data_IF_558017237558
#
_entry.id   IF_558017237558
#
_cell.length_a   1.000
_cell.length_b   1.000
_cell.length_c   1.000
_cell.angle_alpha   90.00
_cell.angle_beta   90.00
_cell.angle_gamma   90.00
#
_symmetry.space_group_name_H-M   'P 1'
#
loop_
_entity.id
_entity.type
_entity.pdbx_description
1 polymer ?
#
# COMPACT_ATOMS: atom_id res chain seq x y z
N UNK A 1 -16.32 37.26 28.13
CA UNK A 1 -14.85 37.13 27.97
C UNK A 1 -14.47 35.90 27.78
N UNK A 2 -14.38 35.06 26.92
CA UNK A 2 -14.03 33.63 26.32
C UNK A 2 -12.51 33.50 27.13
N UNK A 3 -12.65 32.64 27.77
CA UNK A 3 -11.19 32.82 28.51
C UNK A 3 -10.31 31.68 27.15
N UNK A 4 -9.94 32.29 26.28
CA UNK A 4 -8.75 31.72 25.24
C UNK A 4 -8.29 30.38 25.93
N UNK A 5 -7.94 29.23 25.34
CA UNK A 5 -7.38 28.16 25.68
C UNK A 5 -5.81 28.22 25.40
N UNK A 6 -5.50 27.77 26.55
CA UNK A 6 -3.86 27.72 26.66
C UNK A 6 -3.41 26.91 25.49
N UNK A 7 -2.22 26.71 25.16
CA UNK A 7 -1.70 25.97 24.31
C UNK A 7 -1.69 24.53 24.34
N UNK A 8 -1.43 23.97 25.72
CA UNK A 8 -1.52 22.75 26.16
C UNK A 8 -2.90 22.07 25.35
N UNK A 9 -3.74 23.04 26.18
CA UNK A 9 -5.17 22.24 26.02
C UNK A 9 -5.76 22.04 24.59
N UNK A 10 -4.89 23.32 23.24
CA UNK A 10 -5.29 23.29 21.87
C UNK A 10 -4.68 22.51 21.23
N UNK A 11 -3.80 22.01 21.73
CA UNK A 11 -2.63 20.68 21.73
C UNK A 11 -3.45 19.91 21.48
N UNK A 12 -4.00 19.18 22.52
CA UNK A 12 -4.38 18.32 22.88
C UNK A 12 -6.28 17.44 22.42
N UNK A 13 -6.95 19.09 21.88
CA UNK A 13 -7.94 18.75 21.45
C UNK A 13 -7.68 18.72 19.50
N UNK A 14 -6.71 19.33 19.52
CA UNK A 14 -6.02 19.41 18.05
C UNK A 14 -5.74 18.24 17.64
N UNK A 15 -4.93 17.27 18.20
CA UNK A 15 -4.56 15.88 18.23
C UNK A 15 -5.27 15.03 18.22
N UNK A 16 -6.53 14.82 19.57
CA UNK A 16 -7.64 14.09 19.47
C UNK A 16 -8.02 14.37 18.11
N UNK A 17 -8.61 15.47 17.62
CA UNK A 17 -9.26 15.66 16.43
C UNK A 17 -8.82 15.36 14.93
N UNK A 18 -7.19 15.12 15.13
CA UNK A 18 -6.95 14.51 13.92
C UNK A 18 -6.85 12.93 13.80
N UNK A 19 -6.13 12.46 15.50
CA UNK A 19 -6.73 10.65 16.17
C UNK A 19 -8.29 10.36 15.45
N UNK A 20 -9.10 10.90 15.39
CA UNK A 20 -10.68 10.85 15.41
C UNK A 20 -10.63 11.07 14.15
N UNK A 21 -9.92 11.26 13.44
CA UNK A 21 -10.20 11.76 11.73
C UNK A 21 -9.59 10.66 11.03
N UNK A 22 -8.12 10.31 11.99
CA UNK A 22 -7.43 9.09 11.35
C UNK A 22 -8.26 7.68 11.55
N UNK A 23 -9.30 7.26 12.65
CA UNK A 23 -10.19 6.82 13.66
C UNK A 23 -10.88 6.16 12.17
N UNK A 24 -11.94 6.85 12.30
CA UNK A 24 -12.64 7.35 11.15
C UNK A 24 -12.69 6.81 10.04
N UNK A 25 -11.24 7.43 9.25
CA UNK A 25 -10.53 7.06 7.97
C UNK A 25 -10.53 5.53 8.03
N UNK A 26 -9.96 4.73 8.84
CA UNK A 26 -9.22 3.76 8.62
C UNK A 26 -10.18 2.56 9.13
N UNK A 27 -11.19 2.97 10.04
CA UNK A 27 -12.06 1.78 9.77
C UNK A 27 -13.12 2.08 8.88
N UNK A 28 -13.42 2.93 8.14
CA UNK A 28 -14.60 3.05 6.86
C UNK A 28 -13.75 2.04 6.19
N UNK A 29 -12.04 2.41 6.04
CA UNK A 29 -11.01 2.23 4.47
C UNK A 29 -11.23 0.30 4.89
N UNK A 30 -11.22 -0.19 6.00
CA UNK A 30 -10.75 -1.65 6.86
C UNK A 30 -12.54 -1.95 6.28
N UNK A 31 -13.85 -1.69 6.82
CA UNK A 31 -15.22 -1.66 6.09
C UNK A 31 -15.01 -2.16 5.03
N UNK A 32 -14.94 -1.39 3.84
CA UNK A 32 -14.81 -1.49 2.67
C UNK A 32 -13.79 -2.65 1.99
N UNK A 33 -12.85 -3.09 2.86
CA UNK A 33 -11.95 -3.94 2.27
C UNK A 33 -12.61 -5.29 2.90
N UNK A 34 -13.17 -5.23 3.89
CA UNK A 34 -13.90 -6.44 4.66
C UNK A 34 -14.98 -6.90 3.22
N UNK A 35 -15.37 -6.17 2.87
CA UNK A 35 -16.55 -6.67 1.45
C UNK A 35 -16.03 -7.45 0.30
N UNK A 36 -14.46 -7.44 0.23
CA UNK A 36 -13.97 -7.90 -1.24
C UNK A 36 -14.20 -9.23 -1.02
N UNK A 37 -14.42 -10.15 0.35
CA UNK A 37 -14.78 -11.84 0.26
C UNK A 37 -16.41 -12.41 -0.53
N UNK A 38 -16.98 -11.33 -0.23
CA UNK A 38 -18.32 -11.14 -0.32
C UNK A 38 -18.96 -10.80 -1.86
N UNK A 39 -17.81 -9.82 -2.33
CA UNK A 39 -18.07 -9.68 -3.76
C UNK A 39 -17.29 -10.40 -4.40
N UNK A 40 -16.80 -11.03 -4.16
CA UNK A 40 -15.89 -12.44 -4.91
C UNK A 40 -16.71 -13.85 -4.97
N UNK A 41 -17.32 -13.84 -3.76
CA UNK A 41 -18.15 -15.25 -3.65
C UNK A 41 -19.46 -15.18 -4.31
N UNK A 42 -20.28 -13.86 -4.43
CA UNK A 42 -21.14 -13.42 -4.94
C UNK A 42 -21.23 -12.96 -6.52
N UNK A 43 -19.58 -13.17 -6.73
CA UNK A 43 -19.43 -13.05 -7.84
C UNK A 43 -19.51 -11.46 -8.84
N UNK A 44 -20.29 -10.16 -7.50
CA UNK A 44 -19.94 -8.81 -7.77
C UNK A 44 -19.62 -8.05 -7.95
N UNK A 45 -18.96 -8.25 -9.47
CA UNK A 45 -17.82 -7.41 -9.85
C UNK A 45 -18.25 -5.55 -10.28
N UNK A 46 -19.35 -5.35 -10.44
CA UNK A 46 -19.96 -3.97 -10.56
C UNK A 46 -19.63 -3.42 -8.86
N UNK A 47 -20.04 -4.06 -7.83
CA UNK A 47 -19.65 -3.47 -6.43
C UNK A 47 -18.28 -3.75 -6.07
N UNK A 48 -17.61 -4.32 -6.68
CA UNK A 48 -15.88 -4.61 -6.12
C UNK A 48 -15.32 -3.41 -7.03
N UNK A 49 -15.76 -3.42 -7.97
CA UNK A 49 -15.08 -1.98 -8.48
C UNK A 49 -15.64 -0.46 -8.14
N UNK A 50 -17.09 -0.51 -7.73
CA UNK A 50 -17.41 0.75 -6.70
C UNK A 50 -16.67 1.14 -5.11
N UNK A 51 -16.55 -0.58 -4.85
CA UNK A 51 -15.89 -0.25 -3.51
C UNK A 51 -14.27 0.22 -3.96
N UNK A 52 -13.90 0.00 -5.09
CA UNK A 52 -12.48 0.34 -5.16
C UNK A 52 -12.73 1.86 -5.03
N UNK A 53 -13.63 2.78 -6.47
CA UNK A 53 -13.52 4.06 -6.11
C UNK A 53 -13.32 4.32 -5.13
N UNK A 54 -15.05 4.08 -4.34
CA UNK A 54 -14.94 4.33 -2.74
C UNK A 54 -13.95 4.68 -1.79
N UNK A 55 -13.01 3.31 -1.98
CA UNK A 55 -11.89 3.85 -1.15
C UNK A 55 -10.55 4.24 -1.54
N UNK A 56 -10.89 4.89 -2.49
CA UNK A 56 -9.98 5.85 -3.58
C UNK A 56 -10.16 7.40 -3.10
N UNK A 57 -11.35 7.68 -2.96
CA UNK A 57 -11.85 8.96 -2.63
C UNK A 57 -11.74 9.25 -0.95
N UNK A 58 -12.22 7.98 -0.53
CA UNK A 58 -12.48 8.17 1.12
C UNK A 58 -11.45 9.01 1.72
N UNK A 59 -10.57 9.03 1.58
CA UNK A 59 -9.38 9.76 2.05
C UNK A 59 -9.95 11.27 2.08
N UNK A 60 -9.62 11.70 1.14
CA UNK A 60 -9.61 13.05 0.83
C UNK A 60 -10.87 13.69 1.80
N UNK A 61 -11.91 12.76 1.44
CA UNK A 61 -13.10 13.26 1.82
C UNK A 61 -13.13 13.57 4.03
N UNK A 62 -12.22 12.57 4.63
CA UNK A 62 -12.19 12.71 5.32
C UNK A 62 -11.08 13.84 5.91
N UNK A 63 -9.87 13.86 5.15
CA UNK A 63 -8.98 14.77 5.44
C UNK A 63 -9.69 16.23 5.17
N UNK A 64 -10.62 16.87 4.37
CA UNK A 64 -11.15 18.03 4.61
C UNK A 64 -12.06 18.09 5.65
N UNK A 65 -12.60 17.25 6.09
CA UNK A 65 -13.64 17.41 7.07
C UNK A 65 -12.58 17.60 9.09
N UNK A 66 -11.84 17.08 8.75
CA UNK A 66 -10.71 17.03 9.75
C UNK A 66 -9.94 18.40 9.65
N UNK A 67 -9.66 18.99 8.75
CA UNK A 67 -8.72 20.20 8.38
C UNK A 67 -10.00 21.30 8.87
N UNK A 68 -11.20 21.47 8.32
CA UNK A 68 -12.07 22.34 8.52
C UNK A 68 -12.76 22.18 10.15
N UNK A 69 -12.58 21.16 11.10
CA UNK A 69 -12.66 20.95 12.61
C UNK A 69 -11.99 21.59 13.22
N UNK A 70 -10.04 21.35 12.27
CA UNK A 70 -9.12 22.07 13.13
C UNK A 70 -9.01 23.21 12.68
N UNK A 71 -9.95 24.18 11.82
CA UNK A 71 -9.66 25.09 11.45
C UNK A 71 -11.05 25.87 12.44
N UNK A 72 -12.11 24.97 12.69
CA UNK A 72 -12.99 25.73 13.71
C UNK A 72 -12.54 25.90 15.18
N UNK A 73 -11.71 24.96 15.42
CA UNK A 73 -11.18 24.64 17.02
C UNK A 73 -9.89 25.53 17.35
N UNK A 74 -8.99 25.63 16.00
CA UNK A 74 -7.90 26.51 16.60
C UNK A 74 -8.04 28.39 15.91
N UNK A 75 -9.30 28.60 15.34
CA UNK A 75 -9.67 29.92 14.70
C UNK A 75 -8.30 30.60 14.95
N UNK A 76 -8.14 31.69 15.22
CA UNK A 76 -7.15 32.90 14.90
C UNK A 76 -5.27 32.23 14.93
N UNK A 77 -5.51 30.91 16.23
CA UNK A 77 -4.39 30.13 16.20
C UNK A 77 -4.10 29.03 15.14
N UNK A 78 -4.67 29.23 14.28
CA UNK A 78 -4.98 27.53 13.20
C UNK A 78 -3.57 27.70 12.48
N UNK A 79 -2.65 28.76 12.16
CA UNK A 79 -1.19 28.74 11.94
C UNK A 79 0.10 28.85 12.89
N UNK A 80 -0.50 28.78 14.41
CA UNK A 80 0.40 29.32 15.64
C UNK A 80 0.94 27.56 15.27
N UNK A 81 2.57 28.01 14.99
CA UNK A 81 3.64 26.84 14.88
C UNK A 81 3.71 26.23 16.22
N UNK A 82 3.79 26.90 17.50
CA UNK A 82 4.02 26.62 18.93
C UNK A 82 2.59 25.37 19.22
N UNK A 83 1.76 25.16 18.89
CA UNK A 83 0.27 24.90 19.18
C UNK A 83 1.08 23.71 18.40
N UNK A 84 1.27 23.77 17.06
CA UNK A 84 1.27 22.46 16.23
C UNK A 84 2.52 21.53 16.55
N UNK A 85 3.34 22.59 17.26
CA UNK A 85 4.27 21.65 17.86
C UNK A 85 4.04 20.68 19.36
N UNK A 86 2.82 21.46 19.80
CA UNK A 86 2.53 20.19 20.91
C UNK A 86 1.12 19.41 20.21
N UNK A 87 0.54 19.70 19.11
CA UNK A 87 -0.19 18.69 18.87
C UNK A 87 -0.02 17.74 18.42
N UNK A 88 1.46 17.75 17.66
CA UNK A 88 2.05 16.84 16.99
C UNK A 88 2.94 15.70 18.02
N UNK A 89 3.48 16.19 19.19
CA UNK A 89 3.47 15.69 19.99
C UNK A 89 2.99 14.95 21.04
N UNK A 90 1.25 15.37 21.36
CA UNK A 90 0.33 14.83 21.73
C UNK A 90 0.30 13.58 21.11
N UNK A 91 0.16 13.99 19.43
CA UNK A 91 -0.96 13.11 18.73
C UNK A 91 0.65 12.02 18.62
N UNK A 92 1.86 11.78 18.77
CA UNK A 92 2.84 10.95 18.23
C UNK A 92 2.97 9.82 19.54
N UNK A 93 2.57 11.01 20.71
CA UNK A 93 1.93 9.59 21.75
C UNK A 93 1.03 8.94 21.94
N UNK A 94 -0.25 9.16 21.40
CA UNK A 94 -1.22 8.62 21.26
C UNK A 94 -1.26 7.51 20.15
N UNK A 95 -0.42 7.57 19.21
CA UNK A 95 0.15 6.77 17.86
C UNK A 95 0.70 5.53 18.08
N UNK A 96 1.51 5.49 19.62
CA UNK A 96 2.75 4.84 20.04
C UNK A 96 2.37 3.16 20.24
N UNK A 97 0.76 3.12 20.30
CA UNK A 97 0.27 1.60 20.70
C UNK A 97 -0.30 1.28 19.49
N UNK A 98 -0.70 1.78 18.21
CA UNK A 98 -1.29 1.42 16.95
C UNK A 98 -0.20 0.55 16.37
N UNK A 99 -1.32 -0.34 15.82
CA UNK A 99 -0.79 -1.04 14.68
C UNK A 99 -0.45 -0.86 13.32
N UNK A 100 -1.05 0.81 13.22
CA UNK A 100 -0.75 0.99 12.28
C UNK A 100 -0.47 2.41 11.87
N UNK A 101 0.26 2.89 13.18
CA UNK A 101 0.93 3.82 13.17
C UNK A 101 1.81 4.80 12.03
N UNK A 102 2.08 4.26 11.27
CA UNK A 102 2.73 4.65 9.56
C UNK A 102 1.64 4.95 9.49
N UNK A 103 0.64 4.75 8.96
CA UNK A 103 -0.49 5.11 8.41
C UNK A 103 -0.88 6.76 8.60
N UNK A 104 -1.04 6.44 10.51
CA UNK A 104 -1.51 7.84 11.11
C UNK A 104 -0.38 9.03 11.08
N UNK A 105 1.00 8.66 11.09
CA UNK A 105 1.80 9.78 10.71
C UNK A 105 1.21 10.52 9.62
N UNK A 106 1.33 9.47 8.68
CA UNK A 106 1.17 9.97 6.90
C UNK A 106 -0.11 10.65 6.72
N UNK A 107 -1.38 10.34 7.80
CA UNK A 107 -2.47 10.88 7.69
C UNK A 107 -2.26 12.34 8.24
N UNK A 108 -1.97 12.33 9.34
CA UNK A 108 -0.89 13.58 10.21
C UNK A 108 -0.49 14.51 9.03
N UNK A 109 0.50 14.10 8.62
CA UNK A 109 1.13 15.10 7.56
C UNK A 109 0.30 15.43 5.97
N UNK A 110 -1.04 14.92 6.07
CA UNK A 110 -2.27 15.04 5.48
C UNK A 110 -2.93 16.93 5.73
N UNK A 111 -3.18 17.01 7.11
CA UNK A 111 -3.75 17.10 7.69
C UNK A 111 -2.43 18.84 7.72
N UNK A 112 -1.97 18.88 8.34
CA UNK A 112 -0.65 19.75 8.52
C UNK A 112 -0.48 20.61 7.08
N UNK A 113 -0.23 19.89 5.72
CA UNK A 113 0.67 20.24 4.79
C UNK A 113 -1.10 21.17 4.01
N UNK A 114 -2.33 20.58 4.56
CA UNK A 114 -3.28 21.21 3.95
C UNK A 114 -3.79 22.43 4.72
N UNK A 115 -3.06 22.88 5.84
CA UNK A 115 -3.22 23.89 6.83
C UNK A 115 -2.23 25.30 6.19
N UNK A 116 -0.88 24.67 6.44
CA UNK A 116 0.35 25.56 5.96
C UNK A 116 0.53 25.37 4.95
N UNK A 117 -0.10 24.87 3.98
CA UNK A 117 0.58 24.68 2.52
C UNK A 117 2.48 24.88 2.36
N UNK A 118 2.50 24.27 3.12
CA UNK A 118 4.66 24.55 3.40
C UNK A 118 5.04 24.16 2.33
N UNK A 119 5.97 25.15 1.95
CA UNK A 119 6.98 25.05 1.06
C UNK A 119 8.07 24.45 1.29
N UNK A 120 8.55 23.16 1.24
CA UNK A 120 9.53 22.15 1.66
C UNK A 120 9.03 21.35 2.92
N UNK A 121 9.42 21.10 3.92
CA UNK A 121 9.58 20.24 4.79
C UNK A 121 9.67 20.52 6.48
N UNK A 122 8.92 20.93 7.60
CA UNK A 122 9.05 20.92 8.51
C UNK A 122 9.17 20.38 9.64
N UNK A 123 10.49 19.89 9.90
CA UNK A 123 9.88 18.48 10.93
C UNK A 123 9.69 18.90 12.44
N UNK A 124 9.50 20.37 12.72
CA UNK A 124 8.70 20.26 14.16
C UNK A 124 7.19 20.00 13.97
N UNK A 125 7.03 20.21 12.55
CA UNK A 125 5.35 20.06 12.74
C UNK A 125 5.09 19.21 12.00
N UNK A 126 5.71 18.24 11.42
CA UNK A 126 5.51 16.52 10.88
C UNK A 126 6.80 16.10 10.79
N UNK A 127 5.74 14.52 9.89
CA UNK A 127 6.82 13.87 10.16
C UNK A 127 7.84 13.18 8.93
N UNK A 128 8.83 13.63 8.94
CA UNK A 128 9.53 13.47 7.66
C UNK A 128 10.30 12.49 8.05
N UNK A 129 10.85 12.25 8.93
CA UNK A 129 10.77 10.15 9.31
C UNK A 129 9.74 9.81 9.69
N UNK A 130 10.09 8.78 10.33
CA UNK A 130 9.14 7.99 11.58
C UNK A 130 9.40 8.31 12.59
N UNK A 131 8.64 8.65 13.77
CA UNK A 131 9.39 9.04 15.24
C UNK A 131 9.45 7.43 15.94
N UNK A 132 9.43 6.27 15.09
CA UNK A 132 9.36 4.69 15.56
C UNK A 132 10.49 4.03 14.76
N UNK A 133 11.41 4.13 14.81
CA UNK A 133 12.89 2.59 14.28
C UNK A 133 12.35 0.96 13.84
N UNK A 134 11.10 0.85 14.51
CA UNK A 134 10.59 -0.18 14.22
C UNK A 134 9.06 -0.14 14.65
N UNK A 135 8.34 -1.26 14.21
CA UNK A 135 7.21 -1.16 15.06
C UNK A 135 7.08 -1.03 16.56
N UNK A 136 6.08 0.02 16.68
CA UNK A 136 6.33 0.07 18.28
C UNK A 136 5.56 -0.85 18.92
N UNK A 137 4.90 -1.91 18.48
CA UNK A 137 4.49 -2.89 19.12
C UNK A 137 4.58 -4.20 18.88
N UNK A 138 4.28 -5.53 19.25
CA UNK A 138 4.53 -6.69 18.87
C UNK A 138 2.80 -7.20 17.92
N UNK A 139 3.73 -8.03 16.92
CA UNK A 139 2.23 -8.42 16.36
C UNK A 139 1.33 -9.50 17.04
N UNK A 140 0.22 -8.72 17.30
CA UNK A 140 -0.66 -9.72 18.66
C UNK A 140 -1.55 -11.11 17.83
N UNK A 141 -1.11 -11.03 16.48
CA UNK A 141 -2.00 -11.77 15.93
C UNK A 141 -1.15 -12.44 14.70
N UNK A 142 -1.07 -13.86 13.96
CA UNK A 142 -0.08 -14.21 13.01
C UNK A 142 -0.85 -13.45 11.63
N UNK A 143 0.55 -13.19 10.96
CA UNK A 143 0.22 -12.55 9.43
C UNK A 143 0.46 -13.96 8.44
N UNK A 144 0.67 -14.98 8.78
CA UNK A 144 1.18 -16.32 8.15
C UNK A 144 1.00 -17.21 9.33
N UNK A 145 0.21 -18.37 8.10
CA UNK A 145 -0.33 -19.73 8.51
C UNK A 145 0.48 -20.11 7.51
N UNK A 146 1.47 -21.71 8.71
CA UNK A 146 2.13 -22.76 8.47
C UNK A 146 1.45 -23.69 8.53
N UNK A 147 2.15 -24.36 7.48
CA UNK A 147 1.62 -25.92 6.21
C UNK A 147 2.61 -26.73 6.73
N UNK A 148 3.22 -27.61 7.74
CA UNK A 148 4.35 -28.63 7.43
C UNK A 148 3.84 -30.06 6.96
N UNK A 149 5.00 -30.67 6.08
CA UNK A 149 4.56 -32.21 5.33
C UNK A 149 4.21 -33.27 6.94
N UNK A 150 5.04 -32.61 8.07
CA UNK A 150 4.77 -33.47 9.23
C UNK A 150 3.92 -32.86 10.13
N UNK A 151 3.12 -32.29 9.90
CA UNK A 151 1.82 -31.83 11.16
C UNK A 151 1.21 -33.00 11.65
N UNK A 152 1.20 -32.69 13.12
CA UNK A 152 1.29 -33.32 14.60
C UNK A 152 -0.46 -34.25 14.63
N UNK A 153 -1.23 -32.81 13.91
CA UNK A 153 -2.71 -32.98 13.68
C UNK A 153 -3.21 -33.87 12.72
N UNK A 154 -2.34 -33.79 11.83
CA UNK A 154 -2.61 -34.59 10.18
C UNK A 154 -1.90 -35.86 9.81
N UNK A 155 -2.72 -37.00 9.52
CA UNK A 155 -2.26 -37.68 8.71
C UNK A 155 -0.68 -37.38 7.63
N UNK A 156 -0.33 -38.35 8.02
CA UNK A 156 1.47 -37.53 7.18
C UNK A 156 1.01 -36.92 6.00
N UNK A 157 1.26 -35.53 5.34
CA UNK A 157 1.25 -35.09 4.15
C UNK A 157 2.06 -35.69 3.24
N UNK A 158 1.94 -37.02 2.87
CA UNK A 158 3.03 -37.85 2.41
C UNK A 158 3.52 -36.63 0.99
N UNK A 159 2.93 -36.09 0.09
CA UNK A 159 2.59 -35.62 -1.18
C UNK A 159 2.65 -34.07 -1.01
N UNK A 160 3.30 -33.24 -2.11
CA UNK A 160 3.13 -32.04 -2.28
C UNK A 160 1.28 -31.71 -2.43
N UNK A 161 0.64 -32.57 -3.36
CA UNK A 161 -0.52 -32.32 -3.54
C UNK A 161 -1.03 -32.50 -2.69
N UNK A 162 -1.04 -33.68 -1.59
CA UNK A 162 -2.21 -33.24 -0.61
C UNK A 162 -2.06 -31.95 0.95
N UNK A 163 -0.73 -31.92 0.97
CA UNK A 163 0.00 -30.51 1.58
C UNK A 163 -1.23 -29.05 1.20
N UNK A 164 -0.67 -29.02 -0.42
CA UNK A 164 -2.11 -28.13 -1.29
C UNK A 164 -3.38 -28.09 -0.98
N UNK A 165 -3.75 -29.16 -1.25
CA UNK A 165 -4.94 -29.32 -0.70
C UNK A 165 -5.69 -29.54 0.77
N UNK A 166 -5.11 -29.74 1.32
CA UNK A 166 -5.17 -29.39 3.03
C UNK A 166 -5.12 -27.51 2.74
N UNK A 167 -4.01 -26.89 2.72
CA UNK A 167 -3.78 -25.61 2.42
C UNK A 167 -5.39 -24.83 1.95
N UNK A 168 -5.85 -25.56 0.72
CA UNK A 168 -6.99 -24.74 -0.03
C UNK A 168 -8.20 -25.08 0.86
N UNK A 169 -8.40 -25.88 1.40
CA UNK A 169 -9.40 -26.34 2.44
C UNK A 169 -9.31 -25.17 3.82
N UNK A 170 -8.47 -25.02 4.18
CA UNK A 170 -8.32 -23.58 5.56
C UNK A 170 -8.82 -22.58 4.75
N UNK A 171 -8.54 -22.18 3.41
CA UNK A 171 -9.74 -21.16 2.67
C UNK A 171 -10.65 -21.06 2.66
N UNK A 172 -12.31 -21.18 3.49
CA UNK A 172 -13.24 -21.08 3.18
C UNK A 172 -13.72 -20.10 2.75
N UNK A 173 -14.61 -20.59 1.41
CA UNK A 173 -15.74 -19.19 0.60
C UNK A 173 -17.09 -19.87 0.73
N UNK A 174 -17.88 -19.02 1.03
CA UNK A 174 -19.20 -19.48 0.88
C UNK A 174 -20.06 -20.07 -0.26
N UNK A 175 -19.39 -19.76 -1.38
CA UNK A 175 -19.18 -20.41 -2.83
C UNK A 175 -18.19 -21.80 -3.03
N UNK A 176 -18.81 -23.19 -2.87
CA UNK A 176 -17.75 -24.12 -3.17
C UNK A 176 -16.91 -24.11 -4.03
N UNK A 177 -15.56 -24.99 -3.71
CA UNK A 177 -14.32 -25.36 -4.59
C UNK A 177 -15.32 -26.26 -5.70
N UNK A 178 -14.53 -26.58 -6.77
CA UNK A 178 -15.28 -27.15 -7.99
C UNK A 178 -15.01 -28.34 -7.87
N UNK A 179 -13.21 -28.41 -7.58
CA UNK A 179 -12.56 -29.62 -7.30
C UNK A 179 -11.43 -29.17 -6.75
N UNK A 180 -11.50 -29.27 -5.01
CA UNK A 180 -9.92 -29.38 -4.44
C UNK A 180 -8.96 -30.22 -4.69
N UNK A 181 -9.32 -31.74 -5.40
CA UNK A 181 -8.21 -32.13 -5.49
C UNK A 181 -7.60 -32.54 -6.55
N UNK A 182 -8.13 -31.93 -7.51
CA UNK A 182 -7.65 -31.61 -8.89
C UNK A 182 -6.81 -30.44 -9.02
N UNK A 183 -7.56 -29.78 -8.30
CA UNK A 183 -6.67 -28.09 -8.46
C UNK A 183 -5.55 -28.11 -7.69
N UNK A 184 -5.30 -28.72 -6.46
CA UNK A 184 -4.27 -29.50 -6.03
C UNK A 184 -2.96 -30.17 -6.41
N UNK A 185 -3.52 -31.27 -7.49
CA UNK A 185 -3.03 -32.04 -7.76
C UNK A 185 -2.11 -30.80 -8.89
N UNK A 186 -2.57 -30.57 -9.85
CA UNK A 186 -2.49 -29.11 -10.79
C UNK A 186 -1.40 -28.31 -10.39
N UNK A 187 -1.78 -27.83 -9.27
CA UNK A 187 -0.58 -26.68 -8.16
C UNK A 187 0.43 -27.74 -8.39
N UNK A 188 0.84 -29.24 -7.56
CA UNK A 188 2.09 -29.97 -7.08
C UNK A 188 2.31 -30.29 -8.60
N UNK A 189 1.96 -30.30 -9.98
CA UNK A 189 2.92 -30.78 -10.91
C UNK A 189 3.50 -29.85 -11.12
N UNK A 190 2.93 -28.00 -10.92
CA UNK A 190 3.87 -26.86 -11.60
C UNK A 190 4.69 -26.54 -10.55
N UNK A 191 4.73 -27.16 -9.26
CA UNK A 191 5.81 -26.98 -8.02
C UNK A 191 7.04 -28.12 -8.47
N UNK A 192 6.79 -29.11 -8.75
CA UNK A 192 7.49 -30.00 -8.77
C UNK A 192 8.35 -29.81 -9.87
N UNK A 193 7.36 -29.53 -11.01
CA UNK A 193 8.39 -28.68 -12.48
C UNK A 193 9.21 -27.87 -11.88
N UNK A 194 9.10 -26.81 -11.12
CA UNK A 194 10.01 -26.18 -10.88
C UNK A 194 11.28 -26.93 -9.59
N UNK A 195 10.50 -27.29 -9.12
CA UNK A 195 11.76 -27.70 -8.21
C UNK A 195 12.75 -28.58 -9.07
N UNK A 196 12.23 -29.63 -10.18
CA UNK A 196 13.02 -30.29 -11.06
C UNK A 196 14.14 -29.18 -11.51
N UNK A 197 13.38 -28.18 -12.30
CA UNK A 197 14.31 -27.41 -13.22
C UNK A 197 15.23 -26.47 -11.99
N UNK A 198 15.19 -26.69 -10.53
CA UNK A 198 16.12 -26.14 -9.92
C UNK A 198 17.03 -26.90 -9.14
N UNK A 199 17.12 -27.87 -9.67
CA UNK A 199 17.67 -28.91 -8.97
C UNK A 199 17.29 -29.24 -7.09
N UNK A 200 16.10 -28.82 -6.87
CA UNK A 200 15.62 -29.05 -5.29
C UNK A 200 14.95 -30.09 -5.34
N UNK A 201 14.85 -30.56 -3.81
CA UNK A 201 14.36 -31.84 -3.46
C UNK A 201 12.56 -31.43 -3.59
N UNK A 202 11.90 -32.60 -4.41
CA UNK A 202 10.57 -32.49 -4.36
C UNK A 202 9.66 -32.82 -3.31
N UNK A 203 10.40 -32.66 -2.30
CA UNK A 203 9.31 -32.93 -0.64
C UNK A 203 9.89 -31.38 -0.32
N UNK A 204 8.45 -30.94 -0.23
CA UNK A 204 8.04 -29.56 0.28
C UNK A 204 8.05 -29.94 2.40
N UNK A 205 9.26 -29.01 2.44
CA UNK A 205 9.32 -29.18 4.36
C UNK A 205 8.59 -28.12 4.90
N UNK A 206 7.97 -27.07 4.30
CA UNK A 206 6.66 -26.11 4.69
C UNK A 206 6.42 -25.26 3.38
N UNK A 207 5.20 -24.96 3.45
CA UNK A 207 4.48 -23.77 2.74
C UNK A 207 3.92 -22.79 3.86
N UNK A 208 4.06 -21.79 3.68
CA UNK A 208 3.80 -20.63 4.76
C UNK A 208 2.89 -19.50 3.61
N UNK A 209 1.66 -19.36 4.14
CA UNK A 209 0.50 -18.26 3.23
C UNK A 209 0.14 -17.26 4.57
N UNK A 210 -0.09 -15.64 3.36
CA UNK A 210 -0.39 -15.24 4.26
C UNK A 210 -1.94 -15.23 4.53
N UNK A 211 -2.52 -14.91 6.05
CA UNK A 211 -3.56 -15.14 7.04
C UNK A 211 -4.55 -14.89 6.29
N UNK A 212 -4.87 -13.62 5.53
CA UNK A 212 -5.95 -12.83 4.88
C UNK A 212 -5.49 -12.72 3.23
N UNK A 213 -6.48 -13.25 2.74
CA UNK A 213 -6.94 -13.45 1.68
C UNK A 213 -6.97 -11.90 0.75
N UNK A 214 -6.17 -11.82 -0.88
CA UNK A 214 -5.60 -10.78 -1.48
C UNK A 214 -6.94 -11.05 -2.38
N UNK A 215 -7.27 -9.51 -3.10
CA UNK A 215 -8.77 -9.72 -3.68
C UNK A 215 -8.40 -8.54 -4.44
N UNK A 216 -8.52 -8.66 -5.93
CA UNK A 216 -8.04 -7.74 -7.25
C UNK A 216 -8.77 -8.26 -8.22
N UNK A 217 -9.89 -7.27 -8.41
CA UNK A 217 -11.02 -7.75 -9.63
C UNK A 217 -11.45 -8.56 -9.73
N UNK A 218 -11.68 -9.61 -10.72
CA UNK A 218 -12.62 -10.85 -10.43
C UNK A 218 -11.95 -12.14 -9.90
N UNK A 219 -10.27 -11.39 -9.00
CA UNK A 219 -9.24 -13.08 -8.74
C UNK A 219 -9.20 -12.83 -6.74
N UNK A 220 -9.29 -13.86 -6.62
CA UNK A 220 -8.53 -13.68 -5.20
C UNK A 220 -7.32 -14.01 -5.30
N UNK A 221 -6.68 -14.09 -4.43
CA UNK A 221 -5.28 -14.66 -4.21
C UNK A 221 -4.60 -15.19 -2.90
N UNK A 222 -4.32 -16.69 -2.81
CA UNK A 222 -3.33 -16.78 -1.48
C UNK A 222 -1.81 -16.83 -1.96
N UNK A 223 -1.60 -15.75 -0.99
CA UNK A 223 -0.14 -14.84 -1.30
C UNK A 223 0.92 -15.60 -0.73
N UNK A 224 2.36 -16.27 -0.74
CA UNK A 224 3.13 -17.11 0.40
C UNK A 224 4.36 -17.57 0.10
N UNK A 225 5.13 -18.26 0.21
CA UNK A 225 6.04 -18.79 0.08
C UNK A 225 6.04 -20.50 0.72
N UNK A 226 6.99 -21.26 -0.16
CA UNK A 226 7.27 -22.73 -0.18
C UNK A 226 8.93 -23.18 0.34
N UNK A 227 9.35 -23.78 1.23
CA UNK A 227 10.32 -24.26 1.42
C UNK A 227 10.31 -25.35 1.15
N UNK A 228 11.52 -25.81 0.03
CA UNK A 228 12.16 -27.37 -0.35
C UNK A 228 13.24 -27.16 0.01
N UNK A 229 13.98 -27.95 1.32
CA UNK A 229 15.11 -28.18 1.72
C UNK A 229 15.52 -26.89 2.00
N UNK A 230 17.19 -25.89 1.26
CA UNK A 230 17.57 -24.73 1.52
C UNK A 230 16.59 -23.69 0.45
N UNK A 231 15.41 -24.22 -0.55
CA UNK A 231 14.85 -23.47 -1.50
C UNK A 231 13.80 -22.86 -0.86
N UNK A 232 14.18 -21.64 -1.41
CA UNK A 232 12.41 -20.83 -0.90
C UNK A 232 12.55 -19.84 -2.25
N UNK A 233 10.94 -20.41 -2.57
CA UNK A 233 10.13 -19.92 -3.85
C UNK A 233 8.88 -19.08 -3.29
N UNK A 234 8.84 -17.99 -3.65
CA UNK A 234 7.18 -17.44 -3.39
C UNK A 234 6.11 -18.57 -4.48
N UNK A 235 5.45 -18.35 -3.56
CA UNK A 235 4.20 -19.16 -3.91
C UNK A 235 2.59 -18.65 -4.12
N UNK A 236 2.28 -17.85 -5.27
CA UNK A 236 0.98 -17.34 -5.54
C UNK A 236 -0.43 -17.92 -6.04
N UNK A 237 -0.88 -18.33 -5.09
CA UNK A 237 -2.13 -19.35 -6.12
C UNK A 237 -3.41 -18.22 -6.31
N UNK A 238 -3.21 -18.12 -7.67
CA UNK A 238 -4.79 -17.01 -8.25
C UNK A 238 -6.39 -18.11 -8.24
N UNK A 239 -6.97 -17.24 -7.31
CA UNK A 239 -8.37 -18.14 -7.95
C UNK A 239 -9.26 -17.53 -8.22
N UNK A 240 -10.36 -17.81 -8.99
CA UNK A 240 -11.33 -17.68 -9.43
C UNK A 240 -13.02 -18.13 -9.18
N UNK A 241 -14.17 -17.13 -9.53
CA UNK A 241 -15.27 -18.05 -9.07
C UNK A 241 -15.95 -17.84 -10.16
N UNK A 242 -15.90 -19.07 -11.09
CA UNK A 242 -17.47 -18.86 -11.93
C UNK A 242 -18.90 -19.73 -11.78
N UNK A 243 -19.41 -20.32 -12.28
CA UNK A 243 -20.43 -20.93 -12.29
C UNK A 243 -20.58 -22.08 -11.85
N UNK A 244 -19.62 -23.04 -12.04
CA UNK A 244 -19.25 -24.03 -11.54
C UNK A 244 -18.34 -24.33 -9.96
N UNK A 245 -18.01 -22.76 -9.50
CA UNK A 245 -17.69 -22.32 -8.18
C UNK A 245 -15.90 -21.65 -8.40
N UNK A 246 -15.78 -22.23 -6.97
CA UNK A 246 -13.95 -21.60 -6.58
C UNK A 246 -12.80 -22.04 -7.18
N UNK A 247 -11.95 -22.37 -8.15
CA UNK A 247 -10.77 -23.09 -8.80
C UNK A 247 -9.71 -21.90 -8.41
N UNK A 248 -8.37 -22.58 -8.52
CA UNK A 248 -7.23 -22.31 -8.82
C UNK A 248 -7.20 -22.16 -10.25
N UNK A 249 -6.89 -20.91 -11.01
CA UNK A 249 -6.53 -20.64 -12.29
C UNK A 249 -5.36 -20.48 -12.42
N UNK A 250 -4.04 -20.12 -11.34
CA UNK A 250 -2.82 -20.49 -11.60
C UNK A 250 -1.92 -20.17 -10.79
N UNK A 251 -1.15 -20.81 -10.42
CA UNK A 251 0.20 -21.10 -9.00
C UNK A 251 1.83 -20.12 -9.81
N UNK A 252 1.39 -18.85 -9.23
CA UNK A 252 3.67 -18.43 -9.36
C UNK A 252 4.27 -18.38 -8.81
N UNK A 253 5.30 -19.21 -9.00
CA UNK A 253 6.20 -19.66 -8.40
C UNK A 253 7.41 -19.04 -8.53
N UNK A 254 7.68 -17.82 -9.39
CA UNK A 254 8.60 -16.57 -9.84
C UNK A 254 8.75 -15.51 -9.19
N UNK A 255 9.56 -15.01 -8.83
CA UNK A 255 9.62 -13.52 -8.19
C UNK A 255 9.61 -12.56 -9.02
N UNK A 256 9.71 -13.01 -10.27
CA UNK A 256 9.46 -12.18 -11.45
C UNK A 256 7.63 -11.56 -11.43
N UNK A 257 7.47 -13.07 -11.72
CA UNK A 257 5.96 -12.77 -12.07
C UNK A 257 5.24 -12.31 -10.71
N UNK A 258 5.87 -12.76 -9.30
CA UNK A 258 5.00 -12.24 -7.86
C UNK A 258 5.29 -10.43 -8.21
N UNK A 259 6.50 -10.07 -8.98
CA UNK A 259 7.03 -8.75 -8.80
C UNK A 259 5.96 -7.76 -10.12
N UNK A 260 5.28 -8.59 -10.95
CA UNK A 260 4.10 -8.06 -11.73
C UNK A 260 3.03 -7.46 -11.48
N UNK A 261 2.67 -8.89 -10.38
CA UNK A 261 1.13 -9.29 -9.63
C UNK A 261 1.60 -7.95 -8.64
N UNK A 262 2.48 -7.82 -8.03
CA UNK A 262 2.58 -6.27 -7.08
C UNK A 262 2.81 -4.96 -7.24
N UNK A 263 3.42 -5.07 -9.38
CA UNK A 263 3.09 -3.44 -9.78
C UNK A 263 2.13 -2.25 -9.07
N UNK A 264 2.59 -1.16 -9.28
CA UNK A 264 2.04 -0.14 -8.77
C UNK A 264 1.34 0.27 -10.17
N UNK A 265 1.25 0.14 -11.57
CA UNK A 265 0.48 -0.06 -12.37
C UNK A 265 -0.34 -0.71 -12.65
N UNK A 266 -0.88 -1.58 -11.84
CA UNK A 266 -2.44 -2.52 -11.27
C UNK A 266 -2.83 -1.77 -10.92
N UNK A 267 -4.12 -2.02 -10.01
CA UNK A 267 -5.14 -1.38 -9.28
C UNK A 267 -4.61 -2.35 -8.20
N UNK A 268 -5.23 -1.99 -7.11
CA UNK A 268 -4.69 -2.03 -5.63
C UNK A 268 -5.94 -3.16 -4.81
N UNK A 269 -4.72 -4.24 -4.55
CA UNK A 269 -5.60 -5.00 -3.26
C UNK A 269 -6.31 -4.75 -2.47
N UNK A 270 -7.75 -5.40 -2.33
CA UNK A 270 -8.01 -5.44 -1.15
C UNK A 270 -7.76 -6.63 0.04
N UNK A 271 -6.91 -5.96 1.16
CA UNK A 271 -6.33 -7.72 1.94
C UNK A 271 -6.20 -6.85 3.43
N UNK A 272 -7.17 -7.43 4.45
CA UNK A 272 -7.53 -7.22 5.43
C UNK A 272 -6.35 -7.35 6.28
N UNK A 273 -5.48 -5.65 6.31
CA UNK A 273 -4.15 -5.54 6.86
C UNK A 273 -4.14 -4.64 8.58
N UNK A 274 -4.26 -5.48 9.18
CA UNK A 274 -4.62 -4.89 10.51
C UNK A 274 -3.43 -4.84 10.65
N UNK A 275 -1.83 -5.18 10.62
CA UNK A 275 -0.31 -4.67 10.81
C UNK A 275 -0.05 -4.65 9.52
N UNK A 276 -0.47 -3.30 8.90
CA UNK A 276 0.59 -2.81 7.35
C UNK A 276 1.77 -3.24 7.63
N UNK A 277 2.59 -2.89 8.29
CA UNK A 277 4.22 -2.60 8.17
C UNK A 277 4.62 -3.97 8.04
N UNK A 278 3.91 -5.01 8.79
CA UNK A 278 4.32 -6.77 9.02
C UNK A 278 3.96 -7.00 7.88
N UNK A 279 2.99 -6.85 6.98
CA UNK A 279 2.36 -7.60 6.20
C UNK A 279 3.75 -6.67 4.65
N UNK A 280 3.95 -5.54 4.37
CA UNK A 280 4.51 -5.32 3.82
C UNK A 280 6.06 -5.64 3.64
N UNK A 281 6.47 -5.79 5.13
CA UNK A 281 7.66 -6.67 4.92
C UNK A 281 7.73 -8.44 4.62
N UNK A 282 6.66 -8.67 4.96
CA UNK A 282 6.93 -10.09 4.26
C UNK A 282 6.31 -10.26 2.44
N UNK A 283 5.31 -8.99 2.18
CA UNK A 283 5.76 -9.59 0.57
C UNK A 283 7.19 -8.75 0.35
N UNK A 284 7.93 -7.76 0.59
CA UNK A 284 8.89 -7.61 0.86
C UNK A 284 10.40 -8.74 0.76
N UNK A 285 9.81 -10.13 1.72
CA UNK A 285 10.22 -11.70 1.44
C UNK A 285 10.22 -12.35 -0.04
N UNK A 286 9.38 -11.97 -0.56
CA UNK A 286 8.60 -12.34 -1.67
C UNK A 286 9.19 -11.53 -2.80
N UNK A 287 9.68 -10.21 -2.98
CA UNK A 287 9.59 -9.37 -3.96
C UNK A 287 10.90 -8.64 -3.45
N UNK A 288 12.61 -9.14 -3.49
CA UNK A 288 13.13 -8.32 -2.34
C UNK A 288 13.76 -6.88 -3.34
N UNK A 289 13.66 -6.97 -4.15
CA UNK A 289 13.66 -5.68 -5.51
C UNK A 289 12.99 -4.77 -5.33
N UNK A 290 11.64 -4.98 -5.16
CA UNK A 290 10.45 -3.58 -4.64
C UNK A 290 10.50 -2.95 -3.10
N UNK A 291 10.40 -2.13 -3.80
CA UNK A 291 10.98 -0.69 -2.52
C UNK A 291 9.28 -0.95 -1.47
N UNK A 292 9.49 -0.91 -0.61
CA UNK A 292 8.26 -0.84 0.86
C UNK A 292 7.22 0.22 0.24
N UNK A 293 7.45 1.18 -0.48
CA UNK A 293 6.76 2.73 -1.42
C UNK A 293 5.89 1.17 -2.14
N UNK A 294 6.27 0.85 -3.43
CA UNK A 294 5.17 -0.10 -4.15
C UNK A 294 4.39 -0.96 -3.19
N UNK A 295 4.66 -1.61 -2.52
CA UNK A 295 3.97 -2.56 -1.81
C UNK A 295 2.53 -1.77 -1.03
N UNK A 296 3.16 -0.82 -0.21
CA UNK A 296 1.77 -0.13 0.03
C UNK A 296 1.14 0.48 -0.50
N UNK A 297 1.64 0.90 -1.82
CA UNK A 297 0.36 1.69 -2.98
C UNK A 297 -0.10 0.29 -3.59
N UNK A 298 0.28 -1.14 -3.20
CA UNK A 298 -0.10 -2.33 -3.72
C UNK A 298 -1.31 -3.40 -3.29
N UNK A 299 -1.14 -2.61 -1.85
CA UNK A 299 -2.26 -2.83 -0.71
C UNK A 299 -3.52 -2.08 -0.24
N UNK A 300 -3.15 -0.64 -0.97
CA UNK A 300 -3.84 0.23 -1.30
C UNK A 300 -3.69 1.36 -0.40
N UNK A 301 -2.77 1.54 0.58
CA UNK A 301 -1.80 2.80 1.20
C UNK A 301 -1.20 4.04 0.37
N UNK A 302 -1.63 4.38 -0.76
CA UNK A 302 -1.21 5.18 -2.02
C UNK A 302 -0.54 6.33 -1.38
N UNK A 303 -1.12 6.84 -0.24
CA UNK A 303 -0.36 8.21 0.45
C UNK A 303 0.93 7.67 1.02
N UNK A 304 0.72 7.23 1.51
CA UNK A 304 2.19 6.14 2.76
C UNK A 304 2.99 5.74 1.80
N UNK A 305 2.74 5.32 0.59
CA UNK A 305 3.61 5.24 -0.38
C UNK A 305 4.29 6.09 -0.74
N UNK A 306 3.36 7.15 -0.72
CA UNK A 306 4.32 8.82 -1.26
C UNK A 306 5.58 8.94 0.14
N UNK A 307 5.16 8.68 1.03
CA UNK A 307 5.67 9.54 2.33
C UNK A 307 7.13 8.29 2.69
N UNK A 308 6.90 7.16 1.90
CA UNK A 308 8.16 5.91 2.28
C UNK A 308 9.23 6.48 0.69
N UNK A 309 8.34 6.74 -0.38
CA UNK A 309 9.19 7.15 -1.32
C UNK A 309 10.03 8.24 -1.20
N UNK A 310 9.52 9.42 -0.58
CA UNK A 310 10.04 10.64 0.08
C UNK A 310 11.25 10.41 1.03
N UNK A 311 10.57 9.52 1.74
CA UNK A 311 11.67 9.09 2.78
C UNK A 311 12.73 8.44 2.11
N UNK A 312 12.77 7.03 1.48
CA UNK A 312 13.59 6.71 0.75
C UNK A 312 14.85 7.67 0.35
N UNK A 313 14.50 9.01 -1.02
CA UNK A 313 14.81 9.80 -1.56
C UNK A 313 15.98 10.49 -0.36
N UNK A 314 15.22 10.75 0.66
CA UNK A 314 15.80 11.74 1.35
C UNK A 314 17.25 10.70 1.98
N UNK A 315 17.10 9.49 2.66
CA UNK A 315 18.31 8.78 2.84
C UNK A 315 19.03 8.45 1.94
N UNK A 316 18.81 8.27 0.36
CA UNK A 316 19.82 8.00 -0.62
C UNK A 316 20.44 9.22 -0.92
N UNK A 317 19.95 10.57 -0.91
CA UNK A 317 20.74 11.98 -0.78
C UNK A 317 21.51 11.78 0.29
N UNK A 318 21.17 11.65 1.38
CA UNK A 318 21.97 11.98 2.86
C UNK A 318 23.21 10.79 2.41
N UNK A 319 23.14 10.01 1.95
CA UNK A 319 24.24 8.71 1.91
C UNK A 319 25.00 9.28 0.48
N UNK A 320 25.01 9.93 -0.21
CA UNK A 320 25.48 10.25 -1.24
C UNK A 320 26.33 11.81 -1.20
N UNK A 321 25.64 12.32 -0.39
CA UNK A 321 26.12 13.86 0.67
C UNK A 321 27.75 13.48 1.49
N UNK A 322 27.37 12.32 2.19
CA UNK A 322 28.28 12.01 2.97
C UNK A 322 29.61 11.60 2.22
N UNK A 323 29.59 10.76 1.03
CA UNK A 323 30.00 9.88 0.04
C UNK A 323 31.00 11.63 -0.87
N UNK A 324 30.27 12.47 -0.98
CA UNK A 324 30.36 13.53 -1.62
C UNK A 324 31.78 14.61 -0.51
N UNK A 325 31.33 14.17 0.45
CA UNK A 325 32.64 15.17 1.26
C UNK A 325 34.13 15.09 1.00
N UNK A 326 34.02 14.15 0.21
CA UNK A 326 35.31 13.78 -0.84
C UNK A 326 35.46 14.59 -2.22
N UNK A 327 34.52 15.34 -2.23
CA UNK A 327 34.24 16.61 -3.49
C UNK A 327 33.40 17.50 -3.02
N UNK A 328 34.08 18.74 -2.80
CA UNK A 328 33.37 20.31 -2.83
C UNK A 328 33.12 20.53 -3.80
N UNK A 329 31.41 20.98 -3.63
CA UNK A 329 31.13 22.16 -4.37
C UNK A 329 30.00 22.16 -3.92
N UNK A 330 29.31 23.61 -3.86
CA UNK A 330 28.26 24.60 -3.09
C UNK A 330 27.63 24.79 -4.58
N UNK A 331 26.38 24.20 -4.11
CA UNK A 331 25.08 24.72 -5.44
C UNK A 331 23.92 25.14 -4.21
N UNK A 332 23.28 26.41 -4.52
CA UNK A 332 21.92 26.73 -4.47
C UNK A 332 20.98 25.90 -5.66
N UNK A 333 19.85 25.87 -5.96
CA UNK A 333 19.47 25.26 -6.92
C UNK A 333 18.13 25.51 -6.37
N UNK A 334 17.35 26.46 -7.38
CA UNK A 334 16.05 26.50 -7.20
C UNK A 334 15.40 25.66 -8.60
N UNK A 335 14.38 25.12 -8.62
CA UNK A 335 13.78 23.66 -8.77
C UNK A 335 13.26 24.03 -10.43
N UNK A 336 14.75 23.47 -11.26
CA UNK A 336 13.94 23.50 -12.47
C UNK A 336 14.36 22.20 -12.90
N UNK A 337 13.57 21.13 -13.69
CA UNK A 337 13.37 19.97 -14.23
C UNK A 337 14.70 19.12 -14.25
N UNK A 338 15.17 18.78 -13.24
CA UNK A 338 16.19 16.95 -13.40
C UNK A 338 15.70 16.08 -13.19
N UNK A 339 15.64 15.68 -14.64
CA UNK A 339 16.03 14.31 -15.12
C UNK A 339 17.16 13.60 -14.23
N UNK A 340 16.66 13.12 -13.35
CA UNK A 340 17.91 12.22 -12.82
C UNK A 340 18.11 10.75 -13.33
N UNK A 341 19.37 10.57 -14.58
CA UNK A 341 19.07 9.61 -15.07
C UNK A 341 19.79 8.31 -14.81
N UNK A 342 19.32 7.97 -13.40
CA UNK A 342 19.45 6.82 -12.56
C UNK A 342 17.68 6.22 -12.12
N UNK A 343 17.21 7.46 -12.41
CA UNK A 343 15.38 6.82 -11.80
C UNK A 343 14.40 7.01 -13.02
N UNK A 344 13.77 6.21 -13.44
CA UNK A 344 13.26 5.86 -14.78
C UNK A 344 11.53 6.70 -13.82
N UNK A 345 11.45 7.70 -13.41
CA UNK A 345 10.50 8.58 -13.32
C UNK A 345 10.76 9.53 -13.75
N UNK A 346 9.63 10.09 -14.49
CA UNK A 346 9.28 11.77 -14.71
C UNK A 346 7.74 12.29 -13.77
N UNK A 347 8.09 13.26 -13.46
CA UNK A 347 7.25 14.59 -12.50
C UNK A 347 6.69 15.08 -13.95
N UNK A 348 5.25 15.56 -14.25
CA UNK A 348 4.72 16.28 -14.71
C UNK A 348 4.16 17.39 -13.86
N UNK A 349 4.77 18.77 -14.01
CA UNK A 349 4.18 19.57 -13.29
C UNK A 349 3.42 20.21 -14.87
N UNK A 350 1.96 20.72 -14.56
CA UNK A 350 1.40 21.40 -15.54
C UNK A 350 1.35 22.96 -14.70
N UNK A 351 2.17 23.49 -15.60
CA UNK A 351 2.30 25.12 -15.74
C UNK A 351 0.57 25.98 -16.23
N UNK A 352 0.09 26.27 -15.36
CA UNK A 352 -0.80 27.38 -15.28
C UNK A 352 0.08 28.41 -16.28
N UNK A 353 -0.07 28.99 -17.10
CA UNK A 353 0.37 30.40 -17.71
C UNK A 353 -0.80 31.47 -17.53
N UNK A 354 -1.30 32.20 -17.05
CA UNK A 354 -1.82 33.21 -17.15
C UNK A 354 -1.11 34.41 -17.97
N UNK A 355 -1.61 34.77 -19.47
CA UNK A 355 -1.28 35.87 -19.93
C UNK A 355 -2.42 36.56 -21.24
N UNK A 356 -3.09 37.64 -20.85
CA UNK A 356 -3.71 38.08 -21.98
C UNK A 356 -2.78 39.29 -22.76
N UNK A 357 -3.46 39.19 -24.08
CA UNK A 357 -3.03 40.48 -25.12
C UNK A 357 -3.01 39.56 -26.53
N UNK A 358 -3.58 39.51 -27.51
CA UNK A 358 -3.60 39.64 -28.80
C UNK A 358 -2.53 39.90 -29.54
N UNK A 359 -2.27 39.38 -30.98
CA UNK A 359 -2.42 39.72 -32.60
C UNK A 359 -0.87 39.77 -32.80
N UNK A 360 -1.10 39.25 -34.65
CA UNK A 360 -1.23 38.12 -34.82
C UNK A 360 0.30 38.22 -36.36
N UNK A 361 -0.33 36.72 -36.67
CA UNK A 361 0.67 36.33 -38.22
C UNK A 361 1.94 36.10 -38.34
N UNK A 362 2.98 34.61 -38.41
CA UNK A 362 2.70 34.40 -39.85
C UNK A 362 3.07 32.89 -39.95
N UNK A 363 2.72 32.04 -40.93
CA UNK A 363 2.97 31.03 -41.82
C UNK A 363 4.62 30.43 -41.24
N UNK A 364 4.78 29.33 -41.41
CA UNK A 364 5.18 28.30 -42.08
C UNK A 364 5.23 26.58 -41.42
N UNK A 365 4.86 25.57 -42.19
CA UNK A 365 5.19 24.24 -42.27
C UNK A 365 5.15 23.00 -41.19
N UNK A 366 4.21 22.39 -41.46
CA UNK A 366 3.50 21.18 -40.75
C UNK A 366 4.62 19.62 -40.64
N UNK A 367 4.50 18.29 -40.64
CA UNK A 367 3.72 17.86 -39.12
C UNK A 367 4.01 16.85 -38.50
N UNK A 368 3.69 16.53 -37.74
CA UNK A 368 3.32 15.02 -36.99
C UNK A 368 2.43 15.03 -36.16
N UNK A 369 1.27 14.59 -36.54
CA UNK A 369 0.18 13.76 -36.33
C UNK A 369 0.49 12.43 -35.06
N UNK A 370 0.04 13.10 -33.70
CA UNK A 370 -0.68 12.14 -32.39
C UNK A 370 -1.69 12.18 -32.11
N UNK A 371 -2.20 11.44 -32.40
CA UNK A 371 -3.85 10.68 -32.00
C UNK A 371 -4.14 11.01 -30.73
N UNK A 372 -4.69 12.11 -29.72
CA UNK A 372 -5.23 11.57 -28.90
C UNK A 372 -6.78 11.70 -28.69
N UNK A 373 -7.36 10.68 -28.51
CA UNK A 373 -8.67 10.41 -28.72
C UNK A 373 -9.21 11.02 -26.45
N UNK A 374 -9.81 11.79 -27.14
CA UNK A 374 -10.87 12.69 -25.69
C UNK A 374 -12.24 11.85 -25.91
N UNK A 375 -12.41 11.06 -25.40
CA UNK A 375 -13.80 11.03 -24.97
C UNK A 375 -14.05 11.94 -24.32
N UNK A 376 -15.37 12.83 -24.74
CA UNK A 376 -15.84 13.85 -24.20
C UNK A 376 -17.25 13.14 -23.56
N UNK A 377 -18.13 12.82 -22.57
CA UNK A 377 -19.36 12.51 -21.94
C UNK A 377 -20.68 13.85 -22.89
N UNK A 378 -21.71 12.87 -23.14
CA UNK A 378 -22.91 14.31 -22.96
C UNK A 378 -23.25 14.10 -22.29
N UNK A 379 -23.67 15.88 -21.46
CA UNK A 379 -25.04 15.75 -20.92
C UNK A 379 -25.93 15.88 -21.70
N UNK A 380 -27.17 15.25 -20.75
CA UNK A 380 -28.57 16.06 -20.74
C UNK A 380 -29.15 14.50 -19.83
#
# INVERSE_FOLDING_TARGET
MSQSLSDSRLANFGAAAIGNGFGEYHNEFKAITRRAKARFEQRDWQGMLADSTRRLELRSKIIARTVSAIRELLDERVNDHTVWVGIKAVYSGMIADRDDWEIAETFYNSVTRRIFATVGVDAQIEFVDTDFDAPPTHARTPILRSYASTDVASKRLDSTAALIEHLLRDFTFAAPYQDVARDAQRVAVQIERKLRRLSAPLMLTRVQIATKIFYRGRRAYLVGKLYAGAHILPLVLALQNDAAGVHVDAALLDEDDVSILFSFTRSYFFVEADRPYDLVRFLQTLTPRKRAAELYISIGYHKHGKTELYRDLLKHLANRTINSKSRRASAAWSCSCFICRRTKRSSKLSRIRSTSRNRPHRNRSKPNTIWCFATTAPGV
#
